data_IF_785126091135
#
_entry.id   IF_785126091135
#
_cell.length_a   1.000
_cell.length_b   1.000
_cell.length_c   1.000
_cell.angle_alpha   90.00
_cell.angle_beta   90.00
_cell.angle_gamma   90.00
#
_symmetry.space_group_name_H-M   'P 1'
#
loop_
_entity.id
_entity.type
_entity.pdbx_description
1 polymer ?
#
# COMPACT_ATOMS: atom_id res chain seq x y z
N UNK A 1 5.12 -10.29 -12.03
CA UNK A 1 5.19 -9.77 -10.22
C UNK A 1 3.28 -9.43 -9.85
N UNK A 2 2.85 -10.32 -8.86
CA UNK A 2 1.63 -10.17 -8.31
C UNK A 2 0.94 -9.20 -8.34
N UNK A 3 2.13 -7.88 -7.68
CA UNK A 3 1.71 -6.46 -7.14
C UNK A 3 1.01 -5.78 -8.42
N UNK A 4 1.40 -6.27 -9.69
CA UNK A 4 1.15 -5.41 -10.83
C UNK A 4 -0.16 -5.69 -11.37
N UNK A 5 -0.05 -6.81 -11.34
CA UNK A 5 -1.83 -7.81 -11.19
C UNK A 5 -2.99 -7.15 -10.53
N UNK A 6 -2.54 -6.82 -9.41
CA UNK A 6 -3.55 -6.70 -8.26
C UNK A 6 -4.04 -5.07 -8.27
N UNK A 7 -2.87 -4.21 -8.44
CA UNK A 7 -3.59 -2.74 -9.04
C UNK A 7 -4.94 -2.95 -9.62
N UNK A 8 -6.03 -2.08 -9.35
CA UNK A 8 -7.27 -1.64 -9.82
C UNK A 8 -6.83 -0.51 -10.66
N UNK A 9 -7.53 -0.23 -11.57
CA UNK A 9 -7.46 0.82 -12.41
C UNK A 9 -7.00 1.97 -12.24
N UNK A 10 -7.80 2.66 -11.04
CA UNK A 10 -7.68 4.25 -10.34
C UNK A 10 -5.97 3.91 -9.44
N UNK A 11 -5.48 3.15 -9.55
CA UNK A 11 -4.46 2.82 -8.90
C UNK A 11 -4.50 2.20 -7.21
N UNK A 12 -5.34 2.04 -6.74
CA UNK A 12 -5.47 1.60 -5.45
C UNK A 12 -5.17 -0.20 -5.55
N UNK A 13 -5.06 -0.32 -4.03
CA UNK A 13 -4.70 -2.34 -4.41
C UNK A 13 -6.29 -2.17 -2.99
N UNK A 14 -6.44 -3.68 -3.20
CA UNK A 14 -7.40 -4.00 -1.30
C UNK A 14 -6.97 -4.44 -0.60
N UNK A 15 -7.41 -4.45 0.44
CA UNK A 15 -7.02 -4.58 1.66
C UNK A 15 -6.26 -6.50 1.84
N UNK A 16 -7.37 -6.95 1.11
CA UNK A 16 -6.88 -8.64 1.11
C UNK A 16 -5.67 -8.77 -0.14
N UNK A 17 -5.57 -7.85 -0.85
CA UNK A 17 -4.14 -7.92 -1.83
C UNK A 17 -3.35 -7.99 -1.00
N UNK A 18 -3.54 -6.33 -0.23
CA UNK A 18 -2.58 -6.06 0.73
C UNK A 18 -1.74 -6.94 1.58
N UNK A 19 -2.67 -7.95 2.56
CA UNK A 19 -2.30 -9.04 3.25
C UNK A 19 -1.82 -9.71 2.73
N UNK A 20 -2.40 -10.46 1.16
CA UNK A 20 -1.55 -11.65 0.69
C UNK A 20 0.13 -11.30 0.44
N UNK A 21 0.28 -9.70 -0.32
CA UNK A 21 1.17 -9.42 -0.34
C UNK A 21 2.48 -8.74 0.17
N UNK A 22 1.99 -8.51 1.41
CA UNK A 22 2.71 -8.52 3.06
C UNK A 22 3.11 -9.43 3.84
N UNK A 23 2.18 -10.30 3.65
CA UNK A 23 2.37 -11.87 4.12
C UNK A 23 1.65 -11.22 5.71
N UNK A 24 0.67 -10.58 5.59
CA UNK A 24 0.53 -9.92 7.20
C UNK A 24 -1.09 -10.39 7.29
N UNK A 25 -1.44 -10.95 8.25
CA UNK A 25 -2.63 -10.94 8.55
C UNK A 25 -3.64 -9.96 8.21
N UNK A 26 -5.18 -10.17 7.39
CA UNK A 26 -6.21 -9.26 6.61
C UNK A 26 -6.34 -8.63 8.45
N UNK A 27 -6.67 -9.27 9.06
CA UNK A 27 -7.18 -9.25 10.29
C UNK A 27 -6.60 -7.59 11.35
N UNK A 28 -5.02 -7.90 11.14
CA UNK A 28 -4.16 -6.98 11.95
C UNK A 28 -3.73 -6.02 10.83
N UNK A 29 -4.01 -6.08 9.48
CA UNK A 29 -4.20 -4.53 8.79
C UNK A 29 -5.19 -3.90 9.33
N UNK A 30 -6.10 -4.81 9.04
CA UNK A 30 -7.69 -3.84 9.14
C UNK A 30 -7.63 -3.50 10.76
N UNK A 31 -7.10 -3.98 11.72
CA UNK A 31 -7.09 -3.45 12.78
C UNK A 31 -6.03 -1.96 13.32
N UNK A 32 -5.29 -2.46 12.49
CA UNK A 32 -4.09 -0.97 12.31
C UNK A 32 -4.57 -0.04 11.49
N UNK A 33 -5.47 0.20 10.55
CA UNK A 33 -6.16 0.88 9.60
C UNK A 33 -6.62 1.95 10.44
N UNK A 34 -5.88 3.58 10.00
CA UNK A 34 -5.89 4.77 10.62
C UNK A 34 -7.03 5.84 9.77
N UNK A 35 -7.35 4.97 8.85
CA UNK A 35 -8.32 5.77 7.82
C UNK A 35 -9.99 5.02 7.34
N UNK A 36 -10.55 6.18 7.20
CA UNK A 36 -12.00 5.48 6.76
C UNK A 36 -12.01 4.88 5.64
N UNK A 37 -11.21 4.62 4.91
CA UNK A 37 -10.89 3.89 3.21
C UNK A 37 -9.78 3.03 3.27
N UNK A 38 -10.16 1.61 3.50
CA UNK A 38 -9.96 0.63 3.40
C UNK A 38 -8.53 0.94 2.36
N UNK A 39 -8.89 1.02 1.11
CA UNK A 39 -8.00 0.95 -0.44
C UNK A 39 -7.23 1.88 0.09
N UNK A 40 -7.40 3.08 0.40
CA UNK A 40 -6.32 4.04 1.21
C UNK A 40 -5.39 3.34 1.59
N UNK A 41 -5.78 2.99 2.79
CA UNK A 41 -4.68 2.07 4.01
C UNK A 41 -3.87 0.63 3.03
N UNK A 42 -4.56 0.03 2.38
CA UNK A 42 -3.91 -0.89 1.55
C UNK A 42 -3.10 -0.26 0.33
N UNK A 43 -3.25 0.56 -0.35
CA UNK A 43 -2.56 1.20 -1.27
C UNK A 43 -1.48 1.88 -1.01
N UNK A 44 -1.25 2.40 1.19
CA UNK A 44 -0.11 2.72 1.05
C UNK A 44 0.69 1.61 1.81
N UNK A 45 -0.09 0.64 2.20
CA UNK A 45 1.30 -0.56 2.44
C UNK A 45 1.94 -1.27 1.57
N UNK A 46 1.06 -1.15 0.36
CA UNK A 46 1.58 -1.59 -0.53
C UNK A 46 2.67 -1.18 -1.08
N UNK A 47 2.54 0.38 -1.42
CA UNK A 47 3.70 1.23 -1.44
C UNK A 47 5.21 1.03 -0.85
N UNK A 48 4.80 1.25 0.12
CA UNK A 48 5.96 1.04 1.49
C UNK A 48 6.65 -0.53 1.37
N UNK A 49 6.22 -1.91 1.20
CA UNK A 49 6.03 -3.23 0.62
C UNK A 49 7.03 -2.95 -0.31
N UNK A 50 6.69 -2.14 -1.82
CA UNK A 50 7.63 -2.09 -3.02
C UNK A 50 8.71 -1.43 -2.72
N UNK A 51 8.79 -0.42 -1.63
CA UNK A 51 10.39 0.56 -1.79
C UNK A 51 11.03 -0.35 -0.77
N UNK A 52 10.60 -0.92 -0.19
CA UNK A 52 11.32 -1.60 1.13
C UNK A 52 11.96 -3.23 0.52
N UNK A 53 11.05 -4.03 -0.21
CA UNK A 53 11.50 -5.39 -0.63
C UNK A 53 11.93 -5.23 -1.69
N UNK A 54 11.36 -4.23 -3.28
CA UNK A 54 12.04 -4.25 -4.02
C UNK A 54 12.33 -3.04 -4.66
N UNK A 55 13.36 -2.26 -3.71
CA UNK A 55 13.52 -1.12 -3.91
C UNK A 55 14.78 -1.28 -5.13
N UNK A 56 15.54 -2.23 -5.69
CA UNK A 56 16.29 -2.45 -6.96
C UNK A 56 15.77 -2.59 -7.96
N UNK A 57 14.41 -2.98 -7.95
CA UNK A 57 13.48 -2.91 -9.09
C UNK A 57 12.45 -1.95 -9.26
N UNK A 58 12.93 -0.77 -9.04
CA UNK A 58 12.62 0.24 -9.35
C UNK A 58 11.65 0.58 -10.37
N UNK A 59 12.35 0.15 -11.86
CA UNK A 59 11.76 0.76 -13.25
C UNK A 59 10.34 -0.06 -13.33
N UNK A 60 10.51 -1.32 -12.71
CA UNK A 60 9.14 -2.34 -12.47
C UNK A 60 8.60 -1.93 -12.16
N UNK A 61 8.55 -1.32 -11.26
CA UNK A 61 7.24 -0.83 -10.38
C UNK A 61 6.49 0.88 -10.10
N UNK A 62 7.62 1.50 -10.31
CA UNK A 62 7.46 3.12 -10.53
C UNK A 62 6.46 3.74 -10.89
N UNK A 63 5.83 3.04 -12.40
CA UNK A 63 4.49 3.40 -12.67
C UNK A 63 3.21 3.11 -11.31
N UNK A 64 3.39 1.88 -11.29
CA UNK A 64 2.26 1.46 -10.03
C UNK A 64 2.20 2.28 -8.85
N UNK A 65 3.66 2.59 -8.53
CA UNK A 65 3.46 3.38 -7.18
C UNK A 65 3.04 5.23 -7.40
N UNK A 66 3.53 5.62 -8.28
CA UNK A 66 3.07 6.89 -8.93
C UNK A 66 1.67 6.90 -9.33
N UNK A 67 0.71 5.75 -9.73
CA UNK A 67 -0.48 6.02 -9.40
C UNK A 67 -1.30 5.43 -8.47
N UNK A 68 -0.33 4.89 -7.25
CA UNK A 68 -1.12 4.76 -6.01
C UNK A 68 -0.87 6.10 -5.35
N UNK A 69 0.24 6.90 -5.63
CA UNK A 69 0.15 8.10 -5.06
C UNK A 69 -1.18 9.51 -5.36
N UNK A 70 -1.08 9.41 -6.46
CA UNK A 70 -2.01 10.13 -7.18
C UNK A 70 -3.76 9.32 -6.43
N UNK A 71 -3.34 8.62 -6.00
CA UNK A 71 -5.06 7.60 -5.84
C UNK A 71 -5.19 8.10 -4.52
N UNK A 72 -3.96 8.06 -3.50
CA UNK A 72 -3.85 8.60 -2.31
C UNK A 72 -4.28 10.07 -2.17
N UNK A 73 -3.31 11.20 -2.71
CA UNK A 73 -3.93 12.16 -2.71
C UNK A 73 -5.29 12.60 -3.10
N UNK A 74 -6.13 11.97 -3.83
CA UNK A 74 -7.10 11.70 -3.99
C UNK A 74 -8.25 11.60 -3.30
N UNK A 75 -7.54 10.73 -1.94
CA UNK A 75 -8.56 10.03 -0.91
C UNK A 75 -8.94 11.40 0.41
N UNK A 76 -7.88 12.55 0.30
CA UNK A 76 -7.92 13.52 0.98
C UNK A 76 -7.77 13.04 2.48
N UNK A 77 -6.36 11.82 2.33
CA UNK A 77 -5.94 11.95 3.28
C UNK A 77 -4.61 12.00 3.54
N UNK A 78 -3.74 12.48 4.28
CA UNK A 78 -2.01 12.92 4.17
C UNK A 78 -1.61 11.53 3.99
N UNK A 79 -1.00 12.13 2.73
CA UNK A 79 -0.30 10.50 2.09
C UNK A 79 1.22 10.29 2.73
N UNK A 80 1.83 11.42 3.49
CA UNK A 80 3.14 10.83 4.08
C UNK A 80 2.70 10.64 5.62
N UNK A 81 1.80 10.88 5.99
CA UNK A 81 1.24 10.81 7.60
C UNK A 81 1.27 8.96 7.45
N UNK A 82 0.44 8.80 6.08
CA UNK A 82 -0.44 7.66 6.41
C UNK A 82 0.83 6.25 5.45
N UNK A 83 2.07 6.58 4.94
CA UNK A 83 3.02 6.01 4.70
C UNK A 83 3.69 5.74 5.67
N UNK A 84 4.10 6.72 6.63
CA UNK A 84 4.99 6.56 7.50
C UNK A 84 3.88 5.33 8.57
N UNK A 85 2.99 5.47 8.65
CA UNK A 85 1.56 4.56 9.78
C UNK A 85 1.90 3.07 8.89
N UNK A 86 1.98 3.19 7.59
CA UNK A 86 2.13 1.69 6.81
C UNK A 86 3.55 1.12 7.26
N UNK A 87 4.76 1.82 7.07
CA UNK A 87 5.79 1.81 7.42
C UNK A 87 6.25 0.86 8.81
N UNK A 88 5.08 1.30 10.02
CA UNK A 88 5.90 1.18 11.27
C UNK A 88 4.80 0.17 11.63
N UNK A 89 3.77 -0.49 10.63
CA UNK A 89 2.89 -1.59 10.76
C UNK A 89 3.37 -2.66 10.04
N UNK A 90 4.43 -2.27 9.13
CA UNK A 90 5.05 -3.46 8.62
C UNK A 90 6.10 -3.82 9.39
N UNK A 91 7.19 -2.76 10.15
CA UNK A 91 8.24 -3.26 10.90
C UNK A 91 7.98 -3.75 12.25
N UNK A 92 6.57 -3.46 12.65
CA UNK A 92 5.87 -4.24 13.89
C UNK A 92 5.66 -6.04 13.77
N UNK A 93 5.94 -6.61 12.57
CA UNK A 93 5.79 -7.88 11.91
C UNK A 93 6.93 -8.53 11.67
#
# INVERSE_FOLDING_TARGET
MAVVSLQQFDGSWGLKDAAHLTTVPLDILSAANPTKSEAAWATALVLVLLERKFGEQKEEWELLATKGRVFLAGCGEQPDELLAKAQLTLDSQ
#
